data_IF_991088375450
#
_entry.id   IF_991088375450
#
_cell.length_a   1.000
_cell.length_b   1.000
_cell.length_c   1.000
_cell.angle_alpha   90.00
_cell.angle_beta   90.00
_cell.angle_gamma   90.00
#
_symmetry.space_group_name_H-M   'P 1'
#
loop_
_entity.id
_entity.type
_entity.pdbx_description
1 polymer ?
#
# COMPACT_ATOMS: atom_id res chain seq x y z
N UNK A 1 18.78 -20.71 -5.69
CA UNK A 1 17.68 -19.63 -6.65
C UNK A 1 18.69 -17.79 -6.85
N UNK A 2 18.57 -17.36 -7.55
CA UNK A 2 19.34 -16.11 -7.91
C UNK A 2 19.28 -15.05 -7.23
N UNK A 3 19.55 -13.71 -6.47
CA UNK A 3 19.52 -13.16 -6.07
C UNK A 3 18.54 -12.04 -6.77
N UNK A 4 18.54 -12.26 -8.54
CA UNK A 4 17.78 -11.34 -8.89
C UNK A 4 16.24 -12.39 -8.68
N UNK A 5 16.03 -13.46 -8.58
CA UNK A 5 14.78 -13.98 -8.80
C UNK A 5 14.09 -13.77 -7.48
N UNK A 6 14.85 -13.34 -6.20
CA UNK A 6 15.08 -13.79 -5.05
C UNK A 6 13.82 -12.03 -4.92
N UNK A 7 14.69 -10.93 -5.55
CA UNK A 7 14.20 -9.63 -5.44
C UNK A 7 13.02 -8.95 -6.22
N UNK A 8 12.97 -10.07 -7.27
CA UNK A 8 11.56 -9.93 -8.38
C UNK A 8 10.30 -10.64 -7.46
N UNK A 9 10.41 -11.78 -6.93
CA UNK A 9 9.61 -12.37 -5.79
C UNK A 9 9.20 -11.08 -4.85
N UNK A 10 10.24 -10.53 -4.29
CA UNK A 10 10.16 -9.66 -3.11
C UNK A 10 9.26 -8.31 -3.40
N UNK A 11 9.64 -7.87 -4.45
CA UNK A 11 8.76 -6.63 -5.68
C UNK A 11 7.20 -6.96 -6.00
N UNK A 12 7.64 -8.20 -6.68
CA UNK A 12 5.81 -8.49 -7.28
C UNK A 12 4.51 -8.89 -5.77
N UNK A 13 5.09 -9.09 -4.60
CA UNK A 13 4.83 -9.77 -3.91
C UNK A 13 3.98 -7.94 -2.97
N UNK A 14 4.88 -7.03 -2.79
CA UNK A 14 4.99 -5.91 -2.45
C UNK A 14 3.99 -5.48 -3.28
N UNK A 15 4.25 -5.61 -4.72
CA UNK A 15 3.14 -4.71 -5.71
C UNK A 15 1.81 -5.47 -5.39
N UNK A 16 1.50 -6.81 -5.10
CA UNK A 16 0.06 -7.51 -4.70
C UNK A 16 -0.77 -6.90 -3.73
N UNK A 17 0.57 -6.76 -2.33
CA UNK A 17 -0.20 -5.61 -1.07
C UNK A 17 -0.30 -4.48 -1.89
N UNK A 18 0.30 -3.85 -2.64
CA UNK A 18 -0.25 -2.15 -2.83
C UNK A 18 -1.69 -2.03 -4.16
N UNK A 19 -1.61 -2.90 -4.78
CA UNK A 19 -3.17 -3.63 -5.48
C UNK A 19 -4.13 -3.82 -4.56
N UNK A 20 -4.20 -4.32 -3.55
CA UNK A 20 -5.18 -4.68 -2.42
C UNK A 20 -5.27 -3.33 -1.61
N UNK A 21 -4.46 -2.86 -1.42
CA UNK A 21 -4.65 -1.52 -0.49
C UNK A 21 -5.24 -0.21 -1.93
N UNK A 22 -4.66 -0.42 -3.02
CA UNK A 22 -5.96 0.51 -4.17
C UNK A 22 -7.49 0.10 -4.26
N UNK A 23 -7.37 -1.33 -4.46
CA UNK A 23 -8.46 -1.78 -4.60
C UNK A 23 -9.47 -1.53 -3.33
N UNK A 24 -9.25 -1.75 -2.18
CA UNK A 24 -9.93 -0.96 -1.10
C UNK A 24 -10.11 0.37 -0.89
N UNK A 25 -9.06 1.16 -1.42
CA UNK A 25 -9.65 2.79 -1.42
C UNK A 25 -10.86 3.20 -2.60
N UNK A 26 -10.85 2.16 -3.63
CA UNK A 26 -11.50 2.59 -4.76
C UNK A 26 -13.31 1.54 -4.83
N UNK A 27 -13.16 0.59 -3.64
CA UNK A 27 -14.57 -0.04 -4.10
C UNK A 27 -15.27 0.21 -2.70
N UNK A 28 -14.57 0.57 -1.92
CA UNK A 28 -15.27 1.82 -0.60
C UNK A 28 -16.12 2.79 -1.18
N UNK A 29 -15.91 3.27 -2.06
CA UNK A 29 -16.70 4.50 -2.24
C UNK A 29 -18.46 4.32 -2.73
N UNK A 30 -19.16 4.60 -1.95
CA UNK A 30 -20.67 3.95 -2.00
C UNK A 30 -20.82 5.08 -3.33
N UNK A 31 -22.07 4.74 -4.11
CA UNK A 31 -22.20 6.28 -5.13
C UNK A 31 -22.85 7.08 -4.60
N UNK A 32 -24.23 6.88 -3.73
CA UNK A 32 -24.38 7.58 -2.74
C UNK A 32 -23.49 8.62 -1.79
N UNK A 33 -22.30 8.60 -1.68
CA UNK A 33 -21.50 9.50 -1.24
C UNK A 33 -20.54 10.28 -2.23
N UNK A 34 -20.17 9.89 -3.55
CA UNK A 34 -20.16 10.43 -4.61
C UNK A 34 -20.88 11.54 -4.70
N UNK A 35 -22.61 11.41 -4.88
CA UNK A 35 -23.47 12.65 -5.20
C UNK A 35 -22.91 13.27 -4.19
N UNK A 36 -23.07 12.87 -2.91
CA UNK A 36 -23.27 14.16 -1.43
C UNK A 36 -22.06 14.81 -1.77
N UNK A 37 -20.67 13.89 -2.16
CA UNK A 37 -19.54 14.86 -2.42
C UNK A 37 -19.40 16.44 -3.71
N UNK A 38 -20.09 15.99 -4.33
CA UNK A 38 -21.04 16.81 -5.35
C UNK A 38 -21.93 17.67 -4.77
N UNK A 39 -22.58 18.01 -4.21
CA UNK A 39 -23.42 18.50 -3.16
C UNK A 39 -22.84 19.39 -2.27
N UNK A 40 -22.70 20.93 -2.60
CA UNK A 40 -22.10 21.77 -2.01
C UNK A 40 -22.30 22.00 -0.30
N UNK A 41 -23.00 20.90 0.01
CA UNK A 41 -23.24 21.44 1.46
C UNK A 41 -22.27 20.64 2.46
N UNK A 42 -20.92 20.75 2.21
CA UNK A 42 -19.39 20.08 2.45
C UNK A 42 -19.95 20.04 4.68
N UNK A 43 -20.36 20.90 4.85
CA UNK A 43 -20.61 21.62 6.21
C UNK A 43 -22.28 20.45 6.85
N UNK A 44 -22.83 19.38 6.44
CA UNK A 44 -23.77 19.05 7.09
C UNK A 44 -23.54 17.27 7.76
N UNK A 45 -22.29 16.80 7.06
CA UNK A 45 -22.32 15.41 7.39
C UNK A 45 -20.66 15.05 7.83
N UNK A 46 -20.33 14.75 9.31
CA UNK A 46 -18.89 14.74 9.76
C UNK A 46 -18.50 12.95 8.94
N UNK A 47 -19.01 12.68 8.96
CA UNK A 47 -18.73 11.16 8.10
C UNK A 47 -18.14 11.13 7.18
N UNK A 48 -18.71 12.21 6.08
CA UNK A 48 -18.26 11.92 4.69
C UNK A 48 -16.66 12.38 4.50
N UNK A 49 -16.31 13.66 5.56
CA UNK A 49 -14.80 14.44 5.85
C UNK A 49 -14.26 12.58 5.73
N UNK A 50 -14.66 11.78 7.04
CA UNK A 50 -13.98 10.99 7.44
C UNK A 50 -13.60 9.37 6.43
N UNK A 51 -14.42 9.53 5.54
CA UNK A 51 -14.58 8.26 4.50
C UNK A 51 -14.04 8.84 3.46
N UNK A 52 -13.80 10.22 3.04
CA UNK A 52 -12.79 10.97 2.00
C UNK A 52 -11.36 11.04 2.74
N UNK A 53 -11.27 11.08 3.78
CA UNK A 53 -9.64 10.85 4.57
C UNK A 53 -9.11 9.53 4.73
N UNK A 54 -9.99 8.59 4.96
CA UNK A 54 -9.90 6.94 5.00
C UNK A 54 -9.35 6.62 3.83
N UNK A 55 -9.91 7.02 2.83
CA UNK A 55 -9.97 6.50 1.33
C UNK A 55 -8.57 7.34 0.50
N UNK A 56 -8.10 8.81 0.70
CA UNK A 56 -7.00 9.37 0.72
C UNK A 56 -5.50 8.73 0.95
N UNK A 57 -6.01 8.35 2.58
CA UNK A 57 -4.99 7.30 2.81
C UNK A 57 -4.81 5.72 2.48
N UNK A 58 -5.95 5.23 2.25
CA UNK A 58 -5.43 3.64 1.40
C UNK A 58 -4.55 3.77 -0.14
N UNK A 59 -4.93 5.14 -0.89
CA UNK A 59 -4.60 5.68 -2.34
C UNK A 59 -2.80 5.55 -1.92
N UNK A 60 -3.17 6.56 -1.26
CA UNK A 60 -1.45 7.21 -0.75
C UNK A 60 -0.76 6.06 0.01
N UNK A 61 -1.13 5.45 0.70
CA UNK A 61 -0.43 3.78 0.83
C UNK A 61 0.21 2.78 0.33
N UNK A 62 -1.56 2.80 -0.69
CA UNK A 62 -1.02 1.81 -1.90
C UNK A 62 0.16 2.47 -3.22
N UNK A 63 -0.60 3.46 -3.06
CA UNK A 63 0.70 4.16 -4.23
C UNK A 63 2.34 3.93 -3.72
N UNK A 64 2.51 4.11 -2.47
CA UNK A 64 3.77 4.34 -2.30
C UNK A 64 4.50 2.69 -2.41
N UNK A 65 3.18 1.78 -2.00
CA UNK A 65 4.04 0.48 -2.03
C UNK A 65 4.39 0.22 -3.42
N UNK A 66 3.44 0.91 -4.28
CA UNK A 66 3.22 0.36 -5.88
C UNK A 66 4.62 0.80 -6.42
N UNK A 67 5.07 2.17 -5.78
CA UNK A 67 6.41 2.87 -6.21
C UNK A 67 7.68 2.26 -5.87
N UNK A 68 7.44 1.56 -4.38
CA UNK A 68 8.72 0.93 -4.22
C UNK A 68 8.93 -0.34 -4.39
N UNK A 69 8.05 -0.70 -4.84
CA UNK A 69 8.00 -2.13 -5.86
C UNK A 69 8.35 -2.06 -7.18
N UNK A 70 8.06 -1.18 -7.61
CA UNK A 70 8.81 -0.84 -9.55
C UNK A 70 10.44 -0.07 -8.80
N UNK A 71 10.03 0.13 -8.22
CA UNK A 71 11.96 0.61 -7.52
C UNK A 71 12.49 -1.02 -7.27
N UNK A 72 12.50 -1.68 -6.48
CA UNK A 72 13.10 -3.09 -6.61
C UNK A 72 12.91 -3.72 -7.58
N UNK A 73 11.93 -4.17 -8.64
CA UNK A 73 11.90 -4.16 -9.39
C UNK A 73 13.19 -4.05 -10.80
N UNK A 74 13.54 -2.31 -11.08
CA UNK A 74 14.58 -1.82 -11.33
C UNK A 74 15.52 -2.32 -10.89
N UNK A 75 16.06 -2.46 -9.97
CA UNK A 75 16.78 -2.74 -9.06
C UNK A 75 17.23 -4.28 -8.93
N UNK A 76 16.66 -5.18 -9.04
CA UNK A 76 16.18 -6.87 -9.62
C UNK A 76 16.68 -7.35 -10.89
N UNK A 77 16.46 -5.85 -11.71
CA UNK A 77 16.69 -6.37 -13.57
C UNK A 77 18.19 -5.77 -13.49
N UNK A 78 18.73 -4.99 -12.71
CA UNK A 78 20.26 -4.11 -12.78
C UNK A 78 20.98 -5.32 -12.15
N UNK A 79 20.43 -6.23 -11.04
CA UNK A 79 21.89 -7.02 -10.14
C UNK A 79 22.21 -8.44 -11.12
N UNK A 80 23.50 -8.86 -11.60
CA UNK A 80 23.43 -9.69 -12.44
C UNK A 80 23.33 -11.37 -11.41
N UNK A 81 22.57 -11.97 -12.17
CA UNK A 81 22.19 -13.53 -12.13
C UNK A 81 23.49 -14.45 -10.92
N UNK A 82 24.12 -13.81 -10.29
CA UNK A 82 24.49 -14.63 -9.05
C UNK A 82 23.53 -15.65 -8.46
N UNK A 83 24.40 -16.88 -8.30
CA UNK A 83 23.39 -17.70 -7.35
C UNK A 83 24.08 -17.80 -6.17
N UNK A 84 23.01 -17.61 -5.60
CA UNK A 84 23.03 -17.54 -3.70
C UNK A 84 23.06 -18.81 -3.25
N UNK A 85 24.46 -19.02 -2.82
CA UNK A 85 24.32 -20.33 -2.50
C UNK A 85 24.57 -20.19 -0.55
N UNK A 86 22.93 -20.06 -0.44
CA UNK A 86 22.92 -20.37 1.47
C UNK A 86 22.93 -21.68 2.06
N UNK A 87 22.88 -21.52 3.43
CA UNK A 87 22.67 -23.30 3.73
C UNK A 87 21.58 -24.16 4.05
N UNK A 88 20.39 -22.79 3.58
CA UNK A 88 19.16 -22.99 3.71
C UNK A 88 18.56 -23.13 2.89
N UNK A 89 18.74 -23.91 1.66
CA UNK A 89 18.24 -23.66 0.65
C UNK A 89 16.41 -24.19 0.39
N UNK A 90 15.84 -25.19 1.46
CA UNK A 90 14.10 -25.27 1.53
C UNK A 90 13.52 -24.10 1.92
N UNK A 91 14.34 -23.29 2.80
CA UNK A 91 13.56 -22.08 3.25
C UNK A 91 13.64 -20.85 2.01
N UNK A 92 14.48 -20.66 1.18
CA UNK A 92 14.65 -19.97 0.03
C UNK A 92 14.17 -20.22 -1.14
N UNK A 93 12.56 -21.35 -1.48
CA UNK A 93 12.38 -21.65 -2.12
C UNK A 93 10.71 -20.17 -2.41
N UNK A 94 10.82 -20.51 -3.46
CA UNK A 94 9.31 -19.40 -3.95
C UNK A 94 8.39 -19.68 -3.31
N UNK A 95 8.16 -20.68 -2.78
CA UNK A 95 6.38 -20.95 -2.21
C UNK A 95 6.37 -20.48 -0.79
N UNK A 96 7.50 -20.36 -0.17
CA UNK A 96 7.27 -19.89 1.51
C UNK A 96 7.39 -17.65 0.98
N UNK A 97 8.79 -17.86 -0.02
CA UNK A 97 8.93 -16.32 -0.09
C UNK A 97 7.94 -15.50 -0.35
N UNK A 98 7.05 -15.82 -1.21
CA UNK A 98 6.08 -15.44 -1.35
C UNK A 98 5.19 -14.74 -0.48
N UNK A 99 4.58 -15.64 -0.35
CA UNK A 99 3.60 -15.59 1.44
C UNK A 99 3.55 -14.63 1.98
N UNK A 100 5.39 -15.48 2.99
CA UNK A 100 6.07 -14.71 3.76
C UNK A 100 5.74 -12.92 3.70
N UNK A 101 6.98 -12.33 2.54
CA UNK A 101 6.48 -11.16 2.02
C UNK A 101 5.09 -10.69 2.12
N UNK A 102 4.42 -11.39 1.02
CA UNK A 102 2.85 -10.46 1.37
C UNK A 102 2.41 -10.35 2.62
N UNK A 103 2.69 -11.33 3.58
CA UNK A 103 2.16 -11.30 5.19
C UNK A 103 2.87 -10.02 5.83
N UNK A 104 4.85 -10.05 5.64
CA UNK A 104 5.31 -8.71 6.16
C UNK A 104 5.01 -7.49 5.74
N UNK A 105 4.76 -7.47 4.74
CA UNK A 105 4.30 -6.15 3.70
C UNK A 105 2.96 -5.51 3.54
N UNK A 106 2.33 -6.50 4.31
CA UNK A 106 0.58 -6.20 4.45
C UNK A 106 0.68 -5.73 5.87
N UNK A 107 1.44 -6.48 6.96
CA UNK A 107 1.83 -5.89 8.48
C UNK A 107 2.63 -4.32 8.25
N UNK A 108 3.43 -3.93 7.91
CA UNK A 108 4.04 -2.83 7.53
C UNK A 108 3.77 -2.08 6.97
N UNK A 109 2.55 -1.91 6.15
CA UNK A 109 1.75 -1.18 5.89
C UNK A 109 0.44 -0.37 6.83
N UNK A 110 -0.14 -1.37 7.80
CA UNK A 110 -0.88 -1.02 8.24
C UNK A 110 -0.79 -0.08 9.28
N UNK A 111 0.93 0.27 10.04
CA UNK A 111 1.18 1.23 10.98
C UNK A 111 1.14 2.74 10.04
N UNK A 112 1.93 2.40 8.61
CA UNK A 112 1.53 3.49 7.95
C UNK A 112 0.35 4.27 7.33
N UNK A 113 -0.31 3.28 6.83
CA UNK A 113 -1.73 3.59 6.75
C UNK A 113 -2.42 4.54 7.95
N UNK A 114 -2.11 3.93 9.26
CA UNK A 114 -2.65 4.51 10.76
C UNK A 114 -1.98 5.95 10.91
N UNK A 115 -1.25 5.93 10.52
CA UNK A 115 -0.35 6.94 10.67
C UNK A 115 -0.76 8.46 9.68
N UNK A 116 -0.40 7.92 8.57
CA UNK A 116 -1.19 8.82 7.41
C UNK A 116 -2.64 9.20 7.75
N UNK A 117 -3.30 8.35 8.08
CA UNK A 117 -5.11 8.73 8.46
C UNK A 117 -4.56 9.89 9.80
N UNK A 118 -4.74 9.62 10.70
CA UNK A 118 -4.16 10.59 11.65
C UNK A 118 -3.25 11.96 11.60
N UNK A 119 -2.69 11.71 10.35
CA UNK A 119 -1.87 13.12 10.32
C UNK A 119 -2.90 14.14 9.09
N UNK A 120 -4.10 13.38 8.20
CA UNK A 120 -4.63 13.84 7.60
C UNK A 120 -5.84 14.31 8.30
N UNK A 121 -6.01 13.95 9.40
CA UNK A 121 -7.14 14.34 10.33
C UNK A 121 -7.32 15.50 11.14
N UNK A 122 -5.72 15.64 11.98
CA UNK A 122 -5.27 16.73 12.44
C UNK A 122 -5.22 18.15 10.79
N UNK A 123 -4.85 17.83 10.15
CA UNK A 123 -4.49 18.73 9.13
C UNK A 123 -6.21 19.44 9.07
N UNK A 124 -7.03 18.41 8.54
CA UNK A 124 -8.31 18.69 8.51
C UNK A 124 -8.96 19.63 9.57
N UNK A 125 -8.61 19.49 11.04
CA UNK A 125 -9.44 19.88 11.88
C UNK A 125 -8.35 20.63 12.33
N UNK A 126 -7.68 21.29 12.13
CA UNK A 126 -6.41 22.64 11.87
C UNK A 126 -7.25 23.70 10.95
N UNK A 127 -7.57 23.41 9.69
CA UNK A 127 -8.25 23.93 8.25
C UNK A 127 -9.75 24.22 8.98
N UNK A 128 -10.44 23.94 9.94
CA UNK A 128 -11.64 23.83 10.10
C UNK A 128 -11.02 25.00 11.44
N UNK A 129 -10.54 25.03 12.09
CA UNK A 129 -10.39 26.18 13.52
C UNK A 129 -9.89 27.31 13.27
N UNK A 130 -9.53 27.74 11.90
CA UNK A 130 -9.25 28.87 11.10
C UNK A 130 -9.69 29.59 10.60
#
# INVERSE_FOLDING_TARGET
MSLQTLLSIIAASIGFVSGVWLCFGAVFIKPAQIVRAADESWDAEPNIAETLITQSAEYLTGGFLLIVSFALQVVAASVPTANLQWPCQALLSPWFIAPATVVVSGLLSYPIFKWRKRDLLQKVQSLKAN
#
